data_IF_262618470741
#
_entry.id   IF_262618470741
#
_cell.length_a   1.000
_cell.length_b   1.000
_cell.length_c   1.000
_cell.angle_alpha   90.00
_cell.angle_beta   90.00
_cell.angle_gamma   90.00
#
_symmetry.space_group_name_H-M   'P 1'
#
loop_
_entity.id
_entity.type
_entity.pdbx_description
1 polymer ?
#
# COMPACT_ATOMS: atom_id res chain seq x y z
N UNK A 1 16.80 -38.76 22.04
CA UNK A 1 15.01 -38.28 21.95
C UNK A 1 15.13 -37.33 23.63
N UNK A 2 15.73 -36.00 23.50
CA UNK A 2 15.44 -35.38 24.73
C UNK A 2 13.95 -34.35 24.51
N UNK A 3 13.16 -34.68 25.16
CA UNK A 3 11.84 -34.04 26.02
C UNK A 3 12.74 -32.54 26.91
N UNK A 4 12.88 -31.65 25.98
CA UNK A 4 12.75 -30.00 26.29
C UNK A 4 11.39 -30.18 27.43
N UNK A 5 11.42 -30.46 28.04
CA UNK A 5 10.19 -29.93 29.30
C UNK A 5 10.56 -28.28 29.05
N UNK A 6 9.31 -27.79 27.86
CA UNK A 6 9.81 -25.51 27.71
C UNK A 6 9.02 -25.06 28.70
N UNK A 7 9.72 -25.18 30.06
CA UNK A 7 9.00 -23.57 30.56
C UNK A 7 9.13 -22.53 30.04
N UNK A 8 7.90 -22.08 28.93
CA UNK A 8 7.99 -20.88 28.70
C UNK A 8 7.73 -20.02 29.69
N UNK A 9 8.76 -18.84 29.84
CA UNK A 9 9.15 -17.96 30.97
C UNK A 9 8.31 -16.84 29.90
N UNK A 10 7.03 -15.93 30.71
CA UNK A 10 6.10 -15.19 30.67
C UNK A 10 7.19 -14.23 29.98
N UNK A 11 7.00 -13.71 28.70
CA UNK A 11 7.74 -12.96 28.24
C UNK A 11 7.54 -11.14 28.40
N UNK A 12 8.45 -10.15 28.22
CA UNK A 12 8.13 -8.76 28.76
C UNK A 12 7.14 -8.23 28.24
N UNK A 13 6.26 -7.66 28.94
CA UNK A 13 4.73 -6.87 28.80
C UNK A 13 5.18 -6.14 27.39
N UNK A 14 6.33 -5.28 27.61
CA UNK A 14 6.50 -3.96 26.60
C UNK A 14 7.69 -4.61 25.11
N UNK A 15 7.63 -6.27 25.22
CA UNK A 15 8.99 -6.52 24.37
C UNK A 15 8.00 -6.07 22.67
N UNK A 16 6.93 -6.36 22.83
CA UNK A 16 6.32 -5.97 21.36
C UNK A 16 6.53 -4.62 20.96
N UNK A 17 6.43 -3.66 21.81
CA UNK A 17 7.28 -2.07 21.54
C UNK A 17 8.85 -2.33 21.32
N UNK A 18 9.23 -2.61 21.65
CA UNK A 18 10.69 -2.38 21.69
C UNK A 18 11.06 -3.29 20.52
N UNK A 19 10.70 -4.57 20.28
CA UNK A 19 10.70 -5.31 18.91
C UNK A 19 10.15 -4.39 18.07
N UNK A 20 8.62 -3.95 17.99
CA UNK A 20 8.75 -2.86 16.65
C UNK A 20 9.18 -2.09 16.56
N UNK A 21 9.91 -1.00 17.23
CA UNK A 21 10.69 0.04 17.06
C UNK A 21 12.34 -0.35 17.05
N UNK A 22 13.02 -1.48 17.21
CA UNK A 22 14.21 -1.84 16.92
C UNK A 22 14.29 -2.29 15.70
N UNK A 23 13.08 -2.80 15.22
CA UNK A 23 12.92 -3.24 13.74
C UNK A 23 12.53 -2.32 12.62
N UNK A 24 11.88 -1.09 13.26
CA UNK A 24 11.97 0.13 12.25
C UNK A 24 13.15 0.66 12.14
N UNK A 25 14.10 0.68 13.37
CA UNK A 25 15.23 1.81 13.18
C UNK A 25 16.23 0.78 12.38
N UNK A 26 16.57 -0.53 12.87
CA UNK A 26 17.49 -1.46 12.39
C UNK A 26 17.01 -1.83 10.93
N UNK A 27 16.26 -1.85 10.57
CA UNK A 27 15.76 -2.60 9.14
C UNK A 27 14.67 -1.85 8.42
N UNK A 28 13.49 -1.03 8.87
CA UNK A 28 11.83 -0.48 8.04
C UNK A 28 12.72 0.93 8.03
N UNK A 29 13.73 2.01 7.88
CA UNK A 29 13.71 3.13 7.86
C UNK A 29 14.82 2.81 6.61
N UNK A 30 15.50 1.73 6.74
CA UNK A 30 16.51 1.78 5.58
C UNK A 30 15.80 1.47 4.23
N UNK A 31 14.75 0.33 4.35
CA UNK A 31 13.74 -0.57 3.09
C UNK A 31 12.97 0.49 2.74
N UNK A 32 12.66 1.59 3.66
CA UNK A 32 11.59 2.27 2.69
C UNK A 32 12.67 3.51 2.06
N UNK A 33 13.32 4.06 2.48
CA UNK A 33 14.36 4.99 1.68
C UNK A 33 15.23 4.35 0.40
N UNK A 34 15.47 3.13 0.59
CA UNK A 34 15.81 2.00 -0.53
C UNK A 34 14.83 2.41 -1.82
N UNK A 35 13.55 2.35 -1.31
CA UNK A 35 12.58 2.40 -2.49
C UNK A 35 12.40 3.96 -3.12
N UNK A 36 13.10 5.05 -2.76
CA UNK A 36 13.38 6.35 -3.21
C UNK A 36 14.47 6.68 -3.62
N UNK A 37 15.05 5.75 -4.19
CA UNK A 37 16.44 5.63 -5.05
C UNK A 37 16.55 6.99 -5.69
N UNK A 38 16.16 6.89 -6.63
CA UNK A 38 16.65 8.05 -7.96
C UNK A 38 15.42 8.70 -8.27
N UNK A 39 15.22 9.81 -7.92
CA UNK A 39 14.92 10.95 -8.96
C UNK A 39 15.59 11.75 -10.07
N UNK A 40 14.72 11.74 -11.19
CA UNK A 40 15.69 12.33 -12.56
C UNK A 40 14.66 13.38 -12.90
N UNK A 41 15.53 14.82 -13.17
CA UNK A 41 14.76 15.27 -13.65
C UNK A 41 14.12 14.97 -15.28
N UNK A 42 12.93 15.90 -15.97
CA UNK A 42 12.46 16.05 -16.77
C UNK A 42 13.41 15.48 -18.33
N UNK A 43 14.06 16.32 -18.36
CA UNK A 43 15.23 16.16 -19.61
C UNK A 43 16.39 14.76 -18.85
N UNK A 44 16.10 14.03 -17.69
CA UNK A 44 16.96 12.97 -17.57
C UNK A 44 18.70 13.11 -17.37
N UNK A 45 19.38 14.82 -17.81
CA UNK A 45 20.58 15.27 -17.18
C UNK A 45 21.06 15.17 -16.06
N UNK A 46 20.05 15.97 -15.14
CA UNK A 46 20.46 15.75 -13.46
C UNK A 46 19.40 14.32 -12.88
N UNK A 47 20.30 13.30 -12.07
CA UNK A 47 19.81 12.52 -11.09
C UNK A 47 20.50 12.74 -9.54
N UNK A 48 19.31 13.13 -9.08
CA UNK A 48 19.34 12.65 -7.16
C UNK A 48 19.27 11.55 -6.90
N UNK A 49 19.89 11.17 -5.82
CA UNK A 49 20.49 9.61 -5.56
C UNK A 49 20.63 9.98 -4.06
N UNK A 50 20.35 9.13 -3.68
CA UNK A 50 20.05 8.88 -1.89
C UNK A 50 21.10 7.81 -1.27
N UNK A 51 21.98 7.70 -0.61
CA UNK A 51 23.61 6.68 -0.41
C UNK A 51 22.91 6.36 1.05
N UNK A 52 21.61 5.54 1.03
CA UNK A 52 21.02 4.83 2.26
C UNK A 52 21.89 4.09 3.20
N UNK A 53 22.72 3.43 2.76
CA UNK A 53 23.81 2.32 3.66
C UNK A 53 24.89 3.52 4.05
N UNK A 54 24.61 5.07 3.89
CA UNK A 54 25.69 5.91 4.53
C UNK A 54 24.68 6.32 6.04
N UNK A 55 23.29 5.94 6.15
CA UNK A 55 22.47 6.69 6.76
C UNK A 55 22.77 6.79 8.19
N UNK A 56 23.12 7.71 8.72
CA UNK A 56 23.36 7.73 10.19
C UNK A 56 22.23 8.39 11.33
N UNK A 57 21.83 7.57 12.63
CA UNK A 57 21.21 8.35 13.71
C UNK A 57 22.08 9.10 14.47
N UNK A 58 22.14 10.01 14.96
CA UNK A 58 23.07 10.90 15.55
C UNK A 58 22.46 10.42 17.06
N UNK A 59 23.61 10.58 18.75
CA UNK A 59 22.83 10.66 19.54
C UNK A 59 22.13 12.01 19.67
N UNK A 60 21.05 11.80 20.31
CA UNK A 60 20.36 13.02 21.18
C UNK A 60 21.08 13.82 21.74
N UNK A 61 20.99 15.38 21.51
CA UNK A 61 21.98 16.12 22.10
C UNK A 61 21.43 16.35 23.73
N UNK A 62 19.81 16.34 23.93
CA UNK A 62 19.85 16.36 25.40
C UNK A 62 19.41 14.81 25.74
N UNK A 63 19.02 14.90 27.47
CA UNK A 63 18.94 13.58 28.36
C UNK A 63 17.07 13.86 28.03
N UNK A 64 16.27 12.10 28.45
CA UNK A 64 14.98 12.19 28.92
C UNK A 64 14.22 13.35 29.91
N UNK A 65 15.18 13.13 30.42
CA UNK A 65 14.61 13.94 31.44
C UNK A 65 14.61 15.96 31.43
N UNK A 66 15.96 16.19 30.89
CA UNK A 66 15.77 17.22 30.11
C UNK A 66 14.70 17.78 28.78
N UNK A 67 14.26 16.85 28.23
CA UNK A 67 13.29 16.99 27.66
C UNK A 67 11.71 17.22 28.13
N UNK A 68 11.66 16.37 29.00
CA UNK A 68 10.78 16.73 30.06
C UNK A 68 10.63 18.28 30.95
N UNK A 69 11.55 18.87 31.17
CA UNK A 69 11.69 19.64 31.99
C UNK A 69 11.50 21.25 30.89
N UNK A 70 12.33 20.97 30.16
CA UNK A 70 12.36 21.80 29.16
C UNK A 70 11.00 21.90 28.05
N UNK A 71 9.79 20.71 27.96
CA UNK A 71 8.90 20.29 26.95
C UNK A 71 9.30 20.60 25.72
N UNK A 72 10.14 19.48 25.27
CA UNK A 72 11.20 19.29 24.12
C UNK A 72 10.86 18.08 24.14
N UNK A 73 10.86 17.24 22.67
CA UNK A 73 11.01 16.18 22.46
C UNK A 73 12.39 15.18 22.07
N UNK A 74 11.96 14.22 23.26
CA UNK A 74 13.31 13.34 23.02
C UNK A 74 13.66 12.71 22.03
N UNK A 75 14.73 12.95 20.49
CA UNK A 75 14.64 12.30 19.26
C UNK A 75 16.14 12.61 19.01
N UNK A 76 16.49 11.64 18.35
CA UNK A 76 17.26 11.63 17.53
C UNK A 76 17.88 12.04 16.01
N UNK A 77 18.79 12.80 15.87
CA UNK A 77 18.85 13.63 14.31
C UNK A 77 19.50 12.31 13.32
N UNK A 78 18.64 12.39 12.00
CA UNK A 78 18.44 11.55 10.87
C UNK A 78 19.48 12.27 9.69
N UNK A 79 20.32 11.99 9.06
CA UNK A 79 21.26 12.15 8.16
C UNK A 79 21.92 11.37 7.34
N UNK A 80 21.72 11.46 6.01
CA UNK A 80 22.10 10.52 4.89
C UNK A 80 23.05 11.77 3.87
N UNK A 81 23.90 10.89 3.18
CA UNK A 81 25.11 11.38 2.08
C UNK A 81 23.28 10.85 0.62
N UNK A 82 23.60 11.93 0.44
CA UNK A 82 22.92 13.14 -1.09
C UNK A 82 23.72 12.69 -2.04
N UNK A 83 23.42 12.32 -3.56
CA UNK A 83 24.84 12.93 -4.53
C UNK A 83 23.43 13.27 -5.74
N UNK A 84 23.74 14.65 -6.06
CA UNK A 84 23.02 14.83 -7.76
C UNK A 84 24.31 14.49 -8.32
N UNK A 85 23.91 14.48 -9.74
CA UNK A 85 25.02 13.80 -10.53
C UNK A 85 24.05 14.55 -11.97
N UNK A 86 25.22 14.90 -12.75
CA UNK A 86 24.96 15.50 -13.81
C UNK A 86 25.37 14.90 -14.91
N UNK A 87 24.34 14.13 -15.61
CA UNK A 87 24.66 13.31 -17.12
C UNK A 87 24.83 14.09 -17.93
N UNK A 88 25.92 14.38 -18.22
CA UNK A 88 26.57 15.36 -19.45
C UNK A 88 26.27 14.87 -20.91
N UNK A 89 25.56 14.89 -21.95
CA UNK A 89 24.85 14.75 -23.19
C UNK A 89 26.10 14.25 -24.05
N UNK A 90 27.52 15.00 -24.40
CA UNK A 90 28.32 14.56 -24.86
C UNK A 90 29.35 14.71 -24.55
N UNK A 91 29.97 14.71 -23.41
CA UNK A 91 31.44 14.93 -22.77
C UNK A 91 31.53 14.68 -21.76
N UNK A 92 33.22 13.60 -21.63
CA UNK A 92 33.03 12.47 -20.86
C UNK A 92 33.37 12.82 -19.65
N UNK A 93 32.56 13.82 -18.56
CA UNK A 93 32.83 13.53 -17.40
C UNK A 93 31.42 13.82 -16.91
N UNK A 94 31.52 12.53 -16.25
CA UNK A 94 30.11 13.22 -14.83
C UNK A 94 30.29 13.80 -14.33
N UNK A 95 29.86 14.61 -13.53
CA UNK A 95 30.17 15.37 -12.36
C UNK A 95 29.07 14.91 -11.48
N UNK A 96 29.50 15.41 -10.57
CA UNK A 96 28.91 14.51 -8.53
C UNK A 96 29.10 15.48 -7.65
N UNK A 97 28.25 15.91 -7.22
CA UNK A 97 28.28 16.54 -5.93
C UNK A 97 27.52 15.66 -4.83
N UNK A 98 28.59 15.48 -3.65
CA UNK A 98 27.75 14.46 -2.37
C UNK A 98 27.64 15.95 -1.37
N UNK A 99 26.88 15.62 -0.61
CA UNK A 99 25.93 16.36 0.65
C UNK A 99 25.77 15.60 1.65
N UNK A 100 26.24 15.70 2.81
CA UNK A 100 25.21 15.11 3.87
C UNK A 100 24.14 15.67 4.35
N UNK A 101 22.76 15.10 4.17
CA UNK A 101 21.78 16.22 4.13
C UNK A 101 21.02 15.31 5.63
N UNK A 102 20.24 16.30 6.21
CA UNK A 102 19.32 16.18 7.28
C UNK A 102 17.69 15.99 6.77
N UNK A 103 17.72 14.49 7.27
CA UNK A 103 16.25 14.32 6.62
C UNK A 103 15.10 14.44 7.52
N UNK A 104 15.55 14.69 8.99
CA UNK A 104 14.24 14.42 10.10
C UNK A 104 15.06 14.40 11.48
N UNK A 105 14.60 14.32 12.60
CA UNK A 105 13.95 14.19 13.84
C UNK A 105 13.58 12.72 13.98
N UNK A 106 13.96 11.92 14.53
CA UNK A 106 13.58 10.73 14.87
C UNK A 106 12.68 10.48 16.73
N UNK A 107 11.77 10.72 17.29
CA UNK A 107 11.93 10.55 18.95
C UNK A 107 12.00 9.10 19.14
N UNK A 108 12.77 9.07 19.73
CA UNK A 108 13.44 7.88 20.41
C UNK A 108 12.43 7.31 21.69
N UNK A 109 12.73 5.86 21.69
CA UNK A 109 11.86 5.09 23.02
C UNK A 109 12.63 4.78 23.86
N UNK A 110 12.28 5.18 24.89
CA UNK A 110 12.71 5.05 26.27
C UNK A 110 13.00 3.36 26.63
N UNK A 111 13.45 2.74 27.95
CA UNK A 111 13.67 1.89 28.66
C UNK A 111 12.31 1.31 28.85
N UNK A 112 10.84 2.23 28.92
CA UNK A 112 10.13 1.72 29.55
C UNK A 112 8.72 1.73 28.34
N UNK A 113 9.35 1.59 27.07
CA UNK A 113 8.34 1.74 25.91
C UNK A 113 7.64 2.84 25.57
N UNK A 114 8.29 4.15 25.96
CA UNK A 114 7.33 5.32 25.74
C UNK A 114 8.34 6.05 24.85
N UNK A 115 7.62 7.23 24.43
CA UNK A 115 8.36 8.41 23.44
C UNK A 115 8.13 9.98 24.66
N UNK A 116 8.70 10.50 24.48
CA UNK A 116 8.75 11.97 24.90
C UNK A 116 8.30 13.09 23.89
N UNK A 117 7.56 13.72 23.64
CA UNK A 117 7.35 14.62 22.91
C UNK A 117 6.39 15.59 23.45
N UNK A 118 7.10 17.11 23.00
CA UNK A 118 6.91 18.10 23.93
C UNK A 118 6.57 17.95 25.26
N UNK A 119 7.87 17.36 26.23
CA UNK A 119 7.71 17.43 27.46
C UNK A 119 6.58 16.31 28.10
N UNK A 120 5.91 15.64 27.19
CA UNK A 120 4.70 14.28 27.91
C UNK A 120 4.92 13.09 26.83
N UNK A 121 4.90 11.75 28.20
CA UNK A 121 5.07 10.71 27.61
C UNK A 121 4.15 10.15 27.12
N UNK A 122 4.36 9.75 25.79
CA UNK A 122 3.53 9.12 24.83
C UNK A 122 3.32 7.87 24.58
N UNK A 123 2.92 7.25 24.23
CA UNK A 123 3.07 5.62 24.10
C UNK A 123 2.16 5.36 22.45
N UNK A 124 2.49 4.24 21.50
CA UNK A 124 2.47 4.08 20.87
C UNK A 124 1.23 3.02 20.88
N UNK A 125 0.58 2.78 20.40
CA UNK A 125 -0.79 1.88 20.23
C UNK A 125 -0.79 0.76 18.93
N UNK A 126 -0.53 -0.55 19.49
CA UNK A 126 -0.89 -1.47 18.09
C UNK A 126 -2.08 -1.01 17.57
N UNK A 127 -2.23 -0.85 16.23
CA UNK A 127 -3.75 -1.14 15.52
C UNK A 127 -3.90 -2.33 15.20
N UNK A 128 -5.00 -2.62 15.42
CA UNK A 128 -5.27 -4.27 13.94
C UNK A 128 -6.43 -3.74 12.74
N UNK A 129 -5.67 -4.04 11.76
CA UNK A 129 -6.27 -3.86 10.78
C UNK A 129 -6.23 -4.82 10.02
N UNK A 130 -6.97 -4.71 8.84
CA UNK A 130 -7.35 -5.42 7.80
C UNK A 130 -6.32 -5.89 7.33
N UNK A 131 -5.45 -6.97 6.58
CA UNK A 131 -4.59 -7.38 6.15
C UNK A 131 -5.28 -7.43 4.48
N UNK A 132 -3.95 -6.98 3.92
CA UNK A 132 -4.41 -6.62 2.35
C UNK A 132 -4.72 -8.28 1.31
N UNK A 133 -5.46 -7.89 0.66
CA UNK A 133 -6.44 -9.04 0.21
C UNK A 133 -7.69 -9.21 -0.61
N UNK A 134 -8.39 -10.42 -0.68
CA UNK A 134 -9.59 -9.97 -1.03
C UNK A 134 -10.54 -10.89 -0.18
N UNK A 135 -11.66 -9.89 0.58
CA UNK A 135 -12.58 -10.21 0.85
C UNK A 135 -13.76 -10.73 1.19
N UNK A 136 -14.84 -11.83 0.52
CA UNK A 136 -16.13 -11.97 0.57
C UNK A 136 -16.85 -12.09 1.67
N UNK A 137 -17.94 -11.04 1.60
CA UNK A 137 -19.07 -10.60 2.54
C UNK A 137 -20.95 -11.62 1.70
N UNK A 138 -21.34 -12.06 2.58
CA UNK A 138 -23.02 -11.99 1.97
C UNK A 138 -23.85 -11.28 3.05
N UNK A 139 -24.43 -10.28 2.74
CA UNK A 139 -25.64 -9.57 3.31
C UNK A 139 -26.62 -9.83 2.86
N UNK A 140 -28.03 -9.69 3.68
CA UNK A 140 -29.43 -9.20 3.54
C UNK A 140 -29.48 -8.13 3.22
N UNK A 141 -30.17 -7.98 1.95
CA UNK A 141 -30.31 -6.31 1.89
C UNK A 141 -32.12 -6.24 2.54
N UNK A 142 -32.46 -5.12 2.65
CA UNK A 142 -33.84 -4.67 3.22
C UNK A 142 -34.43 -5.21 2.86
N UNK A 143 -34.83 -5.80 1.93
CA UNK A 143 -35.78 -7.06 0.76
C UNK A 143 -35.32 -8.44 1.18
N UNK A 144 -34.77 -9.00 2.09
CA UNK A 144 -34.22 -10.17 2.11
C UNK A 144 -33.53 -10.83 1.53
N UNK A 145 -33.11 -10.38 0.29
CA UNK A 145 -32.52 -10.31 -1.16
C UNK A 145 -30.82 -10.44 -0.46
N UNK A 146 -29.89 -11.43 -0.73
CA UNK A 146 -29.11 -12.05 -0.94
C UNK A 146 -28.08 -11.24 -1.56
N UNK A 147 -26.85 -10.15 -1.02
CA UNK A 147 -26.50 -9.04 -1.74
C UNK A 147 -24.67 -9.79 -1.67
N UNK A 148 -24.06 -10.27 -2.70
CA UNK A 148 -22.49 -10.54 -2.07
C UNK A 148 -21.50 -9.36 -2.76
N UNK A 149 -20.62 -9.19 -2.02
CA UNK A 149 -19.90 -8.25 -1.99
C UNK A 149 -18.46 -8.98 -1.81
N UNK A 150 -17.38 -8.42 -3.20
CA UNK A 150 -15.83 -8.74 -3.11
C UNK A 150 -15.13 -7.24 -2.72
N UNK A 151 -14.48 -7.48 -1.84
CA UNK A 151 -13.77 -6.47 -1.51
C UNK A 151 -12.28 -6.54 -1.21
N UNK A 152 -11.50 -5.54 -2.37
CA UNK A 152 -10.16 -6.06 -2.70
C UNK A 152 -9.35 -5.01 -1.61
N UNK A 153 -8.67 -5.44 -0.85
CA UNK A 153 -7.58 -4.42 -0.26
C UNK A 153 -6.08 -4.31 -0.66
N UNK A 154 -5.74 -3.27 -1.34
CA UNK A 154 -4.38 -3.41 -1.29
C UNK A 154 -3.70 -3.01 -0.23
N UNK A 155 -2.18 -3.13 -0.48
CA UNK A 155 -1.34 -2.59 0.47
C UNK A 155 -1.26 -1.10 0.02
N UNK A 156 -1.15 -0.91 -0.90
CA UNK A 156 -0.79 0.44 -1.57
C UNK A 156 -2.09 1.01 -2.75
N UNK A 157 -2.24 2.17 -2.09
CA UNK A 157 -3.93 2.81 -2.84
C UNK A 157 -5.33 2.83 -2.25
N UNK A 158 -6.11 2.11 -3.09
CA UNK A 158 -7.77 2.99 -2.45
C UNK A 158 -8.31 1.26 -3.08
N UNK A 159 -9.09 1.05 -1.42
CA UNK A 159 -10.23 0.27 -1.70
C UNK A 159 -10.80 -0.07 -2.88
N UNK A 160 -11.19 -1.69 -3.32
CA UNK A 160 -11.94 -1.44 -4.36
C UNK A 160 -12.92 -2.49 -4.16
N UNK A 161 -14.36 -2.59 -4.44
CA UNK A 161 -15.74 -3.11 -3.92
C UNK A 161 -15.91 -3.52 -5.68
N UNK A 162 -16.04 -4.91 -5.51
CA UNK A 162 -17.20 -5.60 -6.11
C UNK A 162 -18.51 -6.16 -5.65
N UNK A 163 -19.45 -5.53 -6.31
CA UNK A 163 -21.11 -6.11 -5.75
C UNK A 163 -22.00 -6.58 -6.73
N UNK A 164 -22.24 -7.82 -6.60
CA UNK A 164 -23.63 -8.51 -7.57
C UNK A 164 -25.18 -7.86 -6.84
N UNK A 165 -26.00 -7.18 -7.28
CA UNK A 165 -26.80 -6.31 -7.46
C UNK A 165 -28.01 -8.01 -7.54
N UNK A 166 -29.34 -7.08 -7.12
CA UNK A 166 -30.70 -8.09 -7.00
C UNK A 166 -31.09 -8.84 -8.44
N UNK A 167 -30.13 -8.38 -9.38
CA UNK A 167 -30.63 -8.56 -10.76
C UNK A 167 -29.77 -8.96 -11.19
N UNK A 168 -28.32 -9.80 -10.69
CA UNK A 168 -27.55 -10.21 -10.73
C UNK A 168 -26.08 -9.63 -11.62
N UNK A 169 -26.74 -8.58 -11.63
CA UNK A 169 -25.64 -7.42 -12.23
C UNK A 169 -24.26 -7.21 -11.25
N UNK A 170 -22.92 -6.96 -11.88
CA UNK A 170 -21.76 -7.12 -10.88
C UNK A 170 -21.78 -5.30 -11.18
N UNK A 171 -21.45 -4.45 -10.00
CA UNK A 171 -21.22 -3.05 -9.72
C UNK A 171 -19.80 -3.12 -9.32
N UNK A 172 -18.71 -2.22 -9.54
CA UNK A 172 -17.64 -1.72 -8.90
C UNK A 172 -17.40 -0.64 -8.62
N UNK A 173 -16.49 -0.63 -7.58
CA UNK A 173 -16.62 0.79 -6.84
C UNK A 173 -15.14 0.79 -6.09
N UNK A 174 -14.90 1.86 -7.40
CA UNK A 174 -13.45 2.24 -6.31
C UNK A 174 -12.89 3.68 -5.08
N UNK A 175 -12.70 3.50 -4.10
CA UNK A 175 -12.29 4.05 -3.23
C UNK A 175 -13.56 4.82 -2.37
N UNK A 176 -14.39 4.01 -2.59
CA UNK A 176 -15.91 4.74 -2.02
C UNK A 176 -17.04 5.96 -2.79
N UNK A 177 -16.23 5.55 -4.27
CA UNK A 177 -16.87 6.79 -5.12
C UNK A 177 -17.88 5.82 -5.77
N UNK A 178 -18.87 6.65 -6.93
CA UNK A 178 -19.52 6.18 -7.16
C UNK A 178 -19.67 4.49 -7.97
N UNK A 179 -20.87 4.31 -8.05
CA UNK A 179 -21.38 2.79 -8.94
C UNK A 179 -21.04 2.99 -10.21
N UNK A 180 -20.38 2.22 -10.66
CA UNK A 180 -19.50 2.25 -11.95
C UNK A 180 -20.12 0.99 -12.70
N UNK A 181 -20.56 0.54 -13.69
CA UNK A 181 -20.62 -1.24 -14.13
C UNK A 181 -19.25 -1.90 -14.50
N UNK A 182 -19.41 -3.48 -14.08
CA UNK A 182 -18.10 -3.80 -14.27
C UNK A 182 -17.44 -3.91 -15.60
N UNK A 183 -18.41 -4.10 -16.72
CA UNK A 183 -18.20 -3.66 -17.56
C UNK A 183 -17.22 -1.88 -18.29
N UNK A 184 -17.66 -1.10 -18.06
CA UNK A 184 -16.91 -0.07 -17.90
C UNK A 184 -15.68 -0.15 -17.24
N UNK A 185 -15.67 -0.83 -16.42
CA UNK A 185 -13.89 -0.90 -15.32
C UNK A 185 -13.07 -1.69 -16.47
N UNK A 186 -13.98 -2.95 -16.70
CA UNK A 186 -12.83 -3.64 -18.04
C UNK A 186 -12.75 -2.88 -19.28
N UNK A 187 -13.26 -2.00 -20.12
CA UNK A 187 -13.19 -1.41 -21.09
C UNK A 187 -12.06 -0.48 -20.43
N UNK A 188 -12.01 0.09 -19.76
CA UNK A 188 -11.28 0.88 -19.23
C UNK A 188 -9.97 0.52 -18.59
N UNK A 189 -9.91 -0.84 -18.86
CA UNK A 189 -8.38 -1.30 -18.58
C UNK A 189 -8.16 -2.16 -19.77
N UNK A 190 -9.10 -2.14 -21.15
CA UNK A 190 -7.98 -1.90 -22.41
C UNK A 190 -9.01 -3.45 -22.61
N UNK A 191 -10.03 -4.11 -22.18
CA UNK A 191 -10.44 -5.30 -22.63
C UNK A 191 -11.88 -4.73 -23.58
N UNK A 192 -12.16 -5.38 -24.73
CA UNK A 192 -13.56 -5.78 -25.65
C UNK A 192 -14.40 -6.41 -25.17
N UNK A 193 -15.19 -6.23 -25.30
CA UNK A 193 -16.70 -6.79 -24.48
C UNK A 193 -16.24 -8.36 -25.48
N UNK A 194 -15.54 -8.89 -26.51
CA UNK A 194 -15.50 -10.06 -27.10
C UNK A 194 -14.38 -10.85 -26.26
N UNK A 195 -13.51 -9.87 -25.87
CA UNK A 195 -12.70 -10.68 -24.66
C UNK A 195 -13.05 -11.00 -23.25
N UNK A 196 -13.54 -10.22 -22.87
CA UNK A 196 -14.94 -10.15 -21.65
C UNK A 196 -15.52 -11.54 -21.53
N UNK A 197 -16.30 -11.60 -22.89
CA UNK A 197 -17.15 -13.03 -22.97
C UNK A 197 -16.37 -13.85 -22.53
N UNK A 198 -15.60 -13.93 -23.88
CA UNK A 198 -15.25 -15.23 -23.96
C UNK A 198 -13.97 -15.73 -22.84
N UNK A 199 -13.67 -14.82 -22.20
CA UNK A 199 -12.84 -15.64 -21.05
C UNK A 199 -13.02 -15.34 -19.47
N UNK A 200 -14.59 -15.00 -19.39
CA UNK A 200 -15.77 -15.05 -18.35
C UNK A 200 -16.16 -16.58 -18.14
N UNK A 201 -15.86 -16.78 -16.66
CA UNK A 201 -16.68 -18.19 -16.58
C UNK A 201 -18.09 -18.39 -16.42
N UNK A 202 -18.91 -17.41 -16.39
CA UNK A 202 -20.44 -16.64 -16.38
C UNK A 202 -20.69 -15.34 -17.47
N UNK A 203 -20.24 -15.73 -19.04
CA UNK A 203 -20.26 -14.71 -19.69
C UNK A 203 -22.25 -13.83 -19.86
N UNK A 204 -22.80 -14.94 -19.44
CA UNK A 204 -24.66 -14.60 -19.36
C UNK A 204 -24.56 -13.31 -18.56
N UNK A 205 -23.85 -13.00 -17.19
CA UNK A 205 -24.12 -11.65 -16.55
C UNK A 205 -23.43 -10.60 -16.87
N UNK A 206 -22.39 -10.91 -17.34
CA UNK A 206 -22.06 -9.72 -18.74
C UNK A 206 -23.19 -9.18 -20.03
N UNK A 207 -23.72 -9.94 -20.69
CA UNK A 207 -24.83 -9.88 -21.51
C UNK A 207 -25.79 -9.26 -21.13
N UNK A 208 -25.97 -9.82 -19.60
CA UNK A 208 -27.57 -8.52 -18.70
C UNK A 208 -27.60 -7.77 -18.74
N UNK A 209 -26.08 -6.73 -19.21
CA UNK A 209 -26.14 -5.30 -18.97
C UNK A 209 -26.34 -4.88 -20.43
N UNK A 210 -26.70 -5.58 -21.74
CA UNK A 210 -26.97 -5.08 -22.74
C UNK A 210 -28.37 -5.06 -23.06
N UNK A 211 -28.85 -4.21 -24.28
CA UNK A 211 -30.29 -4.01 -24.07
C UNK A 211 -30.86 -5.10 -24.82
N UNK A 212 -32.28 -5.56 -25.01
CA UNK A 212 -32.65 -6.17 -25.90
C UNK A 212 -32.66 -6.25 -27.44
N UNK A 213 -32.50 -5.03 -28.18
CA UNK A 213 -31.74 -4.82 -29.25
C UNK A 213 -30.68 -5.47 -29.55
N UNK A 214 -29.17 -5.21 -28.60
CA UNK A 214 -28.35 -5.91 -28.59
C UNK A 214 -27.83 -7.66 -28.60
N UNK A 215 -29.02 -8.01 -27.62
CA UNK A 215 -29.15 -9.79 -27.61
C UNK A 215 -29.32 -10.20 -28.64
N UNK A 216 -30.66 -9.61 -29.74
CA UNK A 216 -30.88 -10.10 -30.59
C UNK A 216 -29.87 -9.90 -32.09
N UNK A 217 -29.23 -8.73 -32.22
CA UNK A 217 -28.26 -8.73 -33.21
C UNK A 217 -26.96 -9.56 -32.98
N UNK A 218 -26.59 -10.09 -32.06
CA UNK A 218 -25.40 -11.01 -32.10
C UNK A 218 -26.15 -12.42 -31.59
N UNK A 219 -27.28 -12.76 -31.41
CA UNK A 219 -28.18 -14.15 -31.13
C UNK A 219 -27.99 -14.55 -32.89
N UNK A 220 -28.14 -13.54 -33.74
CA UNK A 220 -28.83 -13.70 -35.10
C UNK A 220 -27.40 -13.70 -36.31
N UNK A 221 -26.06 -13.33 -35.57
CA UNK A 221 -24.79 -13.50 -35.68
C UNK A 221 -24.23 -14.65 -35.27
N UNK A 222 -24.22 -15.34 -33.80
CA UNK A 222 -23.86 -16.62 -33.89
C UNK A 222 -25.00 -17.51 -34.99
N UNK A 223 -25.92 -17.64 -35.20
CA UNK A 223 -26.93 -18.46 -35.89
C UNK A 223 -26.37 -18.10 -37.41
N UNK A 224 -25.78 -16.85 -37.84
CA UNK A 224 -25.40 -16.96 -39.23
C UNK A 224 -23.75 -17.87 -39.54
N UNK A 225 -22.81 -17.56 -38.37
CA UNK A 225 -21.29 -18.23 -38.74
C UNK A 225 -21.94 -19.70 -38.06
N UNK A 226 -23.15 -20.12 -37.75
CA UNK A 226 -22.98 -21.57 -37.29
C UNK A 226 -23.53 -22.23 -38.20
N UNK A 227 -23.97 -21.87 -39.37
CA UNK A 227 -24.42 -22.46 -40.64
C UNK A 227 -25.90 -22.95 -40.46
N UNK A 228 -26.66 -22.62 -39.32
CA UNK A 228 -27.82 -23.62 -39.23
C UNK A 228 -29.11 -22.47 -39.88
N UNK A 229 -29.19 -22.20 -40.75
CA UNK A 229 -30.68 -21.97 -41.46
C UNK A 229 -31.77 -23.47 -41.77
#
# INVERSE_FOLDING_TARGET
>A
MEKKDGVTTIPGLNQIQFEGFCRFIDQGLIEELSKFQKIEDLDQEIQFHLFVETSQLVEPLIKERDAVYDSLTYSSEFYVLAGLIWKASKDQSTRMQEQIIFLGSIPLMNSLGSFIVNGIYRIVINQILQSPGIYYRSELDHNGISVYTGTIISDWGGRSELEIDRKARIWARVSRKKKISILVLSSAMGLDLREIIENACYPEIFLSFLSDKDKKKNWFKRKRDSGVL
#
